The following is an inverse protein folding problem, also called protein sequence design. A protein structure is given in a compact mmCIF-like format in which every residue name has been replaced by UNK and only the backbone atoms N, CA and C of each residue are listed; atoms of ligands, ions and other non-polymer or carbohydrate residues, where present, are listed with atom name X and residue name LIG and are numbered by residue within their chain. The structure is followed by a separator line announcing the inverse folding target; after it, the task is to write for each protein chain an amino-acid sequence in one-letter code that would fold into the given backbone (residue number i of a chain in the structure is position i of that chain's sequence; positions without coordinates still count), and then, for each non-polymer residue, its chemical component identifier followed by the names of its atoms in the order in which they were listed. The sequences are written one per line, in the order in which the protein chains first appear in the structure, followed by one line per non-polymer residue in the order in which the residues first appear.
data_IF_675316087768
#
_entry.id   IF_675316087768
#
_cell.length_a   1.000
_cell.length_b   1.000
_cell.length_c   1.000
_cell.angle_alpha   90.00
_cell.angle_beta   90.00
_cell.angle_gamma   90.00
#
_symmetry.space_group_name_H-M   'P 1'
#
loop_
_entity.id
_entity.type
_entity.pdbx_description
1 polymer ?
#
# COMPACT_ATOMS: atom_id res chain seq x y z
N UNK A 1 -0.05 6.30 27.05
CA UNK A 1 -2.07 6.18 26.84
C UNK A 1 -2.71 5.69 28.12
N UNK A 2 -3.46 6.31 28.35
CA UNK A 2 -4.24 5.49 29.35
C UNK A 2 -5.07 5.18 29.65
N UNK A 3 -5.88 5.03 30.60
CA UNK A 3 -7.22 3.68 30.58
C UNK A 3 -8.37 4.30 29.56
N UNK A 4 -8.70 5.35 29.40
CA UNK A 4 -9.23 6.39 28.20
C UNK A 4 -9.49 6.43 26.90
N UNK A 5 -7.81 6.49 27.21
CA UNK A 5 -7.25 6.40 25.30
C UNK A 5 -7.36 4.86 24.82
N UNK A 6 -7.39 3.70 25.98
CA UNK A 6 -7.27 2.36 25.34
C UNK A 6 -8.48 1.70 25.06
N UNK A 7 -9.78 2.34 25.57
CA UNK A 7 -10.60 2.14 25.66
C UNK A 7 -11.63 2.91 24.48
N UNK A 8 -11.10 4.32 23.98
CA UNK A 8 -11.03 4.76 22.71
C UNK A 8 -10.63 4.09 21.57
N UNK A 9 -9.62 3.58 21.52
CA UNK A 9 -9.00 2.51 20.53
C UNK A 9 -9.74 1.22 20.57
N UNK A 10 -10.11 0.90 21.37
CA UNK A 10 -10.91 -0.49 21.43
C UNK A 10 -12.22 -0.33 20.69
N UNK A 11 -12.95 1.03 20.79
CA UNK A 11 -13.80 1.80 20.53
C UNK A 11 -13.93 1.70 18.81
N UNK A 12 -12.70 2.26 18.32
CA UNK A 12 -12.87 2.68 16.84
C UNK A 12 -12.25 1.60 16.63
N UNK A 13 -11.62 0.61 16.85
CA UNK A 13 -11.20 -0.82 15.85
C UNK A 13 -12.63 -1.47 15.96
N UNK A 14 -13.46 -1.58 17.12
CA UNK A 14 -14.77 -2.38 16.81
C UNK A 14 -15.25 -1.70 15.80
N UNK A 15 -15.88 -0.51 15.41
CA UNK A 15 -16.39 0.42 14.62
C UNK A 15 -16.06 0.21 13.65
N UNK A 16 -14.67 -0.47 13.15
CA UNK A 16 -14.17 -0.43 11.74
C UNK A 16 -14.21 -1.73 11.05
N UNK A 17 -14.86 -2.70 12.31
CA UNK A 17 -15.13 -4.07 11.88
C UNK A 17 -17.02 -4.22 11.54
N UNK A 18 -17.98 -2.94 11.58
CA UNK A 18 -18.65 -2.81 11.79
C UNK A 18 -19.66 -2.56 9.90
N UNK A 19 -20.34 -3.59 9.53
CA UNK A 19 -20.66 -3.09 8.10
C UNK A 19 -21.33 -1.65 7.84
N UNK A 20 -20.71 -1.37 6.71
CA UNK A 20 -21.59 0.28 6.27
C UNK A 20 -20.65 1.07 6.90
N UNK A 21 -19.87 1.25 7.95
CA UNK A 21 -19.13 2.15 8.17
C UNK A 21 -17.26 2.43 7.53
N UNK A 22 -17.34 3.46 6.85
CA UNK A 22 -16.10 3.62 6.21
C UNK A 22 -15.15 3.30 6.89
N UNK A 23 -14.92 2.32 6.25
CA UNK A 23 -13.40 1.59 7.41
C UNK A 23 -12.12 2.74 7.14
N UNK A 24 -12.14 3.93 5.46
CA UNK A 24 -11.02 4.28 6.16
C UNK A 24 -10.48 5.78 6.91
N UNK A 25 -12.17 6.16 7.36
CA UNK A 25 -12.01 7.06 8.17
C UNK A 25 -11.76 6.43 9.62
N UNK A 26 -12.27 5.32 10.17
CA UNK A 26 -12.10 4.43 11.48
C UNK A 26 -10.53 4.04 11.46
N UNK A 27 -9.91 3.50 10.40
CA UNK A 27 -8.26 3.70 10.03
C UNK A 27 -7.60 4.78 10.34
N UNK A 28 -8.49 5.87 9.91
CA UNK A 28 -7.21 7.20 10.19
C UNK A 28 -7.68 7.85 11.77
N UNK A 29 -8.35 7.58 12.25
CA UNK A 29 -8.92 7.40 14.02
C UNK A 29 -8.00 6.65 14.55
N UNK A 30 -7.73 5.39 14.26
CA UNK A 30 -7.01 4.37 14.68
C UNK A 30 -5.61 5.13 14.87
N UNK A 31 -5.34 5.02 13.51
CA UNK A 31 -3.93 5.84 13.44
C UNK A 31 -3.67 7.20 14.45
N UNK A 32 -4.32 7.59 14.28
CA UNK A 32 -4.47 9.28 15.21
C UNK A 32 -4.29 8.51 16.97
N UNK A 33 -5.53 7.79 17.20
CA UNK A 33 -5.37 7.58 18.71
C UNK A 33 -3.84 6.95 19.37
N UNK A 34 -3.26 6.14 18.54
CA UNK A 34 -2.04 5.66 18.79
C UNK A 34 -1.13 6.96 18.83
N UNK A 35 -1.02 7.50 18.12
CA UNK A 35 -0.47 8.58 18.05
C UNK A 35 -0.10 10.17 19.08
N UNK A 36 -1.19 9.76 19.39
CA UNK A 36 -1.59 10.68 20.34
C UNK A 36 -1.15 10.00 22.01
N UNK A 37 -1.70 8.80 22.10
CA UNK A 37 -1.39 8.01 23.35
C UNK A 37 -0.34 7.85 23.36
N UNK A 38 0.98 8.14 22.72
CA UNK A 38 2.44 8.37 22.83
C UNK A 38 2.80 9.29 24.06
N UNK A 39 1.78 10.11 23.81
CA UNK A 39 2.38 11.30 24.60
C UNK A 39 3.50 12.24 24.27
N UNK A 40 4.07 12.02 23.00
CA UNK A 40 5.12 12.88 22.94
C UNK A 40 4.26 13.56 21.29
N UNK A 41 3.87 15.13 21.62
CA UNK A 41 3.30 15.83 20.98
C UNK A 41 4.53 16.26 19.49
N UNK A 42 6.01 16.10 19.87
CA UNK A 42 7.00 16.18 18.62
C UNK A 42 6.77 15.43 17.97
N UNK A 43 7.00 13.67 18.23
CA UNK A 43 6.79 12.74 17.48
C UNK A 43 5.01 12.76 16.87
N UNK A 44 4.22 12.60 17.73
CA UNK A 44 2.89 12.99 17.49
C UNK A 44 2.81 13.93 15.85
N UNK A 45 3.37 15.09 15.78
CA UNK A 45 3.40 16.02 14.66
C UNK A 45 3.86 15.73 13.37
N UNK A 46 5.33 15.23 13.41
CA UNK A 46 6.17 14.52 13.04
C UNK A 46 5.16 13.03 11.95
N UNK A 47 4.57 12.55 12.64
CA UNK A 47 4.17 11.38 11.88
C UNK A 47 2.71 12.02 11.30
N UNK A 48 2.03 12.65 12.08
CA UNK A 48 1.19 13.71 11.75
C UNK A 48 1.15 13.95 10.05
N UNK A 49 2.32 14.37 9.72
CA UNK A 49 2.72 15.34 8.36
C UNK A 49 3.06 14.77 7.62
N UNK A 50 3.74 13.33 7.44
CA UNK A 50 4.34 12.19 7.18
C UNK A 50 2.38 11.48 6.64
N UNK A 51 1.76 11.12 7.46
CA UNK A 51 0.71 10.66 7.21
C UNK A 51 -0.14 11.27 6.51
N UNK A 52 -0.31 12.68 6.04
CA UNK A 52 -1.46 13.47 5.15
C UNK A 52 -0.73 13.04 3.82
N UNK A 53 0.78 13.58 3.59
CA UNK A 53 1.14 12.98 2.30
C UNK A 53 0.96 11.21 2.12
N UNK A 54 0.49 10.54 2.75
CA UNK A 54 0.45 8.77 2.54
C UNK A 54 -1.33 8.85 2.30
N UNK A 55 -2.08 9.97 3.09
CA UNK A 55 -3.39 10.04 2.46
C UNK A 55 -4.59 9.29 2.00
N UNK A 56 -4.07 9.50 0.26
CA UNK A 56 -4.48 9.78 -0.82
C UNK A 56 -4.31 8.13 -1.26
N UNK A 57 -3.12 7.64 -0.60
CA UNK A 57 -2.50 5.85 -1.28
C UNK A 57 -3.66 4.78 0.15
N UNK A 58 -3.49 5.20 1.17
CA UNK A 58 -4.54 4.55 2.30
C UNK A 58 -5.98 4.36 1.86
N UNK A 59 -6.69 5.71 1.48
CA UNK A 59 -8.19 5.03 0.92
C UNK A 59 -8.14 4.34 -0.57
N UNK A 60 -7.21 4.64 -1.14
CA UNK A 60 -7.28 3.89 -2.79
C UNK A 60 -7.40 2.39 -2.52
N UNK A 61 -5.97 1.91 -1.96
CA UNK A 61 -5.95 0.70 -1.34
C UNK A 61 -7.28 -0.53 -1.48
N UNK A 62 -8.01 0.18 -0.42
CA UNK A 62 -9.43 0.28 0.04
C UNK A 62 -10.05 -0.11 -1.08
N UNK A 63 -10.30 0.88 -1.83
CA UNK A 63 -11.00 0.76 -3.35
C UNK A 63 -10.48 -0.43 -4.17
N UNK A 64 -9.74 -0.64 -4.32
CA UNK A 64 -8.89 -1.39 -5.21
C UNK A 64 -8.93 -2.70 -4.88
N UNK A 65 -8.79 -3.26 -3.28
CA UNK A 65 -8.82 -4.15 -3.20
C UNK A 65 -9.76 -4.70 -1.84
N UNK A 66 -10.93 -5.08 -1.69
CA UNK A 66 -11.55 -5.05 -0.36
C UNK A 66 -11.22 -6.26 0.41
N UNK A 67 -10.52 -7.32 -0.12
CA UNK A 67 -9.90 -8.11 0.63
C UNK A 67 -8.29 -7.58 1.70
N UNK A 68 -8.00 -6.47 1.26
CA UNK A 68 -6.90 -5.54 2.42
C UNK A 68 -7.73 -4.79 3.29
N UNK A 69 -9.12 -4.79 3.58
CA UNK A 69 -9.67 -4.14 4.50
C UNK A 69 -9.79 -4.94 5.60
N UNK A 70 -10.15 -5.96 5.11
CA UNK A 70 -9.98 -7.47 6.06
C UNK A 70 -9.02 -7.89 6.68
N UNK A 71 -7.75 -7.80 6.09
CA UNK A 71 -6.58 -7.89 6.38
C UNK A 71 -5.94 -6.98 7.78
N UNK A 72 -6.28 -5.43 6.83
CA UNK A 72 -6.16 -4.45 8.13
C UNK A 72 -6.63 -4.69 9.25
N UNK A 73 -8.38 -4.99 9.20
CA UNK A 73 -8.74 -5.20 10.34
C UNK A 73 -8.25 -6.07 11.36
N UNK A 74 -7.91 -7.33 10.74
CA UNK A 74 -7.26 -8.25 11.40
C UNK A 74 -5.29 -8.02 12.31
N UNK A 75 -4.79 -7.07 11.71
CA UNK A 75 -3.81 -6.56 11.90
C UNK A 75 -4.29 -5.37 13.13
N UNK A 76 -5.02 -4.44 13.00
CA UNK A 76 -5.25 -3.51 14.36
C UNK A 76 -5.72 -4.38 15.55
N UNK A 77 -6.67 -5.75 15.60
CA UNK A 77 -6.97 -5.73 16.32
C UNK A 77 -5.53 -6.53 17.39
N UNK A 78 -5.11 -7.28 16.40
CA UNK A 78 -3.31 -7.70 17.09
C UNK A 78 -2.84 -6.76 17.63
N UNK A 79 -2.91 -5.15 16.99
CA UNK A 79 -2.09 -4.10 17.41
C UNK A 79 -2.91 -3.81 18.65
N UNK A 80 -3.83 -3.87 19.36
CA UNK A 80 -4.58 -3.20 20.36
C UNK A 80 -4.61 -3.96 21.52
N UNK A 81 -4.52 -5.58 21.01
CA UNK A 81 -4.28 -6.80 21.99
C UNK A 81 -2.88 -6.30 22.71
N UNK A 82 -2.04 -6.17 21.96
CA UNK A 82 -0.80 -5.52 22.68
C UNK A 82 -0.52 -4.25 23.46
N UNK A 83 -1.43 -3.81 22.81
CA UNK A 83 -1.45 -2.30 23.57
C UNK A 83 -2.27 -2.50 24.99
N UNK A 84 -3.48 -3.46 25.28
CA UNK A 84 -4.01 -3.69 26.00
C UNK A 84 -3.40 -4.49 27.09
N UNK A 85 -2.65 -5.49 26.70
CA UNK A 85 -1.88 -6.29 27.03
C UNK A 85 -0.45 -5.17 27.93
N UNK A 86 -0.38 -4.15 27.22
CA UNK A 86 0.73 -3.32 28.17
C UNK A 86 2.04 -4.15 27.18
N UNK A 87 2.05 -5.18 26.15
CA UNK A 87 3.62 -4.77 25.33
C UNK A 87 3.79 -4.25 24.27
N UNK A 88 4.87 -3.40 24.60
CA UNK A 88 5.34 -1.99 23.96
C UNK A 88 5.60 -2.52 22.78
N UNK A 89 7.31 -3.73 23.28
CA UNK A 89 7.93 -4.12 21.61
C UNK A 89 6.86 -5.00 20.68
N UNK A 90 6.09 -5.72 21.12
CA UNK A 90 4.93 -6.72 20.29
C UNK A 90 4.23 -5.43 19.59
N UNK A 91 3.76 -4.25 20.27
CA UNK A 91 2.88 -3.84 19.76
C UNK A 91 3.43 -2.67 18.22
N UNK A 92 5.22 -2.80 18.90
CA UNK A 92 5.50 -2.10 18.16
C UNK A 92 6.24 -2.89 16.64
N UNK A 93 6.36 -4.01 16.77
CA UNK A 93 6.43 -4.95 15.59
C UNK A 93 5.31 -5.25 14.40
N UNK A 94 4.33 -5.31 15.51
CA UNK A 94 3.21 -5.51 14.64
C UNK A 94 2.70 -4.35 14.33
N UNK A 95 2.70 -2.65 14.30
CA UNK A 95 2.81 -1.70 13.87
C UNK A 95 3.65 -1.39 12.51
N UNK A 96 5.27 -1.79 13.02
CA UNK A 96 5.90 -2.04 11.44
C UNK A 96 5.49 -2.86 10.33
N UNK A 97 5.32 -4.42 10.72
CA UNK A 97 4.82 -4.89 10.04
C UNK A 97 3.01 -4.60 9.36
N UNK A 98 2.29 -3.66 10.17
CA UNK A 98 1.15 -3.72 8.99
C UNK A 98 1.11 -2.27 8.30
N UNK A 99 2.55 -1.34 8.52
CA UNK A 99 2.52 -0.27 7.63
C UNK A 99 3.51 -1.13 6.62
N UNK A 100 4.01 -1.94 6.63
CA UNK A 100 5.09 -2.72 5.57
C UNK A 100 3.96 -3.55 4.59
N UNK A 101 2.89 -3.80 5.40
CA UNK A 101 1.83 -4.73 4.59
C UNK A 101 0.85 -3.66 3.53
N UNK A 102 0.68 -2.68 3.82
CA UNK A 102 0.01 -1.65 3.81
C UNK A 102 1.03 -1.27 2.20
N UNK A 103 2.44 -0.48 2.53
CA UNK A 103 3.21 -0.13 1.53
C UNK A 103 3.02 -1.33 0.10
N UNK A 104 3.61 -2.67 0.54
CA UNK A 104 3.58 -3.82 -0.82
C UNK A 104 1.98 -3.11 -1.46
N UNK A 105 1.21 -3.45 -0.27
CA UNK A 105 -0.16 -3.38 -1.51
C UNK A 105 -0.44 -2.08 -2.27
N UNK A 106 0.00 -0.60 -1.79
CA UNK A 106 0.37 0.39 -2.68
C UNK A 106 0.94 0.26 -3.88
N UNK A 107 2.19 0.04 -3.39
CA UNK A 107 2.74 -0.79 -4.74
C UNK A 107 2.53 -1.28 -5.65
N UNK A 108 1.94 -2.81 -5.72
CA UNK A 108 1.22 -3.56 -6.04
C UNK A 108 0.02 -2.72 -7.14
N UNK A 109 -0.55 -1.99 -6.04
CA UNK A 109 -2.08 -1.39 -6.89
C UNK A 109 -1.35 -0.06 -7.85
N UNK A 110 0.00 0.56 -7.72
CA UNK A 110 0.05 1.43 -8.27
C UNK A 110 1.12 0.92 -9.74
N UNK A 111 1.51 -0.16 -9.96
CA UNK A 111 1.64 -1.32 -10.53
C UNK A 111 0.76 -1.32 -12.07
N UNK A 112 -0.45 -2.29 -10.85
CA UNK A 112 -1.35 -2.95 -11.91
C UNK A 112 -1.58 -1.60 -13.12
N UNK A 113 -1.82 -0.57 -12.34
CA UNK A 113 -2.27 0.94 -12.99
C UNK A 113 -1.49 0.76 -14.01
N UNK A 114 -0.35 1.03 -14.05
CA UNK A 114 0.59 1.44 -14.87
C UNK A 114 0.44 0.12 -15.99
N UNK A 115 0.53 -0.79 -15.96
CA UNK A 115 0.18 -2.17 -16.89
C UNK A 115 -1.13 -2.27 -17.60
N UNK A 116 -2.17 -1.52 -17.17
CA UNK A 116 -3.69 -1.61 -17.27
C UNK A 116 -3.30 -0.11 -18.37
N UNK A 117 -2.60 0.72 -18.07
CA UNK A 117 -2.92 1.86 -18.97
C UNK A 117 -1.73 2.08 -19.95
N UNK A 118 -1.01 1.05 -20.21
CA UNK A 118 -0.02 0.80 -20.96
C UNK A 118 -0.55 0.62 -22.54
N UNK A 119 -0.50 1.55 -23.61
CA UNK A 119 -0.79 1.17 -25.14
C UNK A 119 -0.43 0.20 -25.56
N UNK A 120 0.74 -0.88 -25.35
CA UNK A 120 1.08 -1.88 -25.34
C UNK A 120 1.34 -3.20 -24.71
N UNK A 121 0.40 -3.33 -23.91
CA UNK A 121 0.01 -4.28 -23.08
C UNK A 121 -0.82 -5.15 -23.50
N UNK A 122 -1.59 -5.28 -25.06
CA UNK A 122 -2.40 -5.68 -25.69
C UNK A 122 -1.86 -6.43 -26.73
N UNK A 123 -0.95 -6.05 -27.54
CA UNK A 123 0.11 -6.19 -28.74
C UNK A 123 1.14 -7.42 -28.84
N UNK A 124 1.13 -7.50 -27.16
CA UNK A 124 2.65 -8.28 -26.82
C UNK A 124 2.33 -9.96 -26.83
N UNK A 125 0.81 -10.29 -26.86
CA UNK A 125 -0.18 -11.42 -26.40
C UNK A 125 0.03 -12.14 -27.94
N UNK A 126 0.19 -11.78 -29.32
CA UNK A 126 0.03 -12.15 -30.43
C UNK A 126 1.00 -12.19 -31.37
N UNK A 127 2.39 -13.07 -30.64
CA UNK A 127 3.02 -13.59 -32.12
C UNK A 127 2.24 -14.86 -32.33
N UNK A 128 2.34 -15.56 -33.66
CA UNK A 128 2.20 -16.55 -33.95
C UNK A 128 3.13 -17.38 -33.27
N UNK A 129 2.84 -18.96 -33.07
CA UNK A 129 4.36 -19.42 -32.64
C UNK A 129 4.39 -20.20 -34.09
N UNK A 130 5.93 -19.14 -34.51
CA UNK A 130 6.06 -19.76 -35.78
C UNK A 130 6.90 -21.25 -36.18
N UNK A 131 6.34 -22.42 -36.53
CA UNK A 131 6.26 -23.24 -36.94
C UNK A 131 8.14 -23.73 -37.06
N UNK A 132 8.72 -24.52 -36.20
CA UNK A 132 10.08 -24.90 -36.58
C UNK A 132 10.55 -25.40 -38.16
N UNK A 133 10.59 -24.53 -38.64
CA UNK A 133 11.79 -25.01 -39.96
C UNK A 133 13.32 -25.62 -39.99
N UNK A 134 13.63 -26.59 -39.95
CA UNK A 134 15.01 -27.24 -40.25
C UNK A 134 15.78 -26.46 -41.57
N UNK A 135 16.54 -25.69 -41.66
CA UNK A 135 17.26 -24.70 -42.61
C UNK A 135 18.78 -24.33 -41.55
N UNK A 136 19.92 -24.84 -42.45
CA UNK A 136 20.93 -24.29 -42.09
C UNK A 136 21.38 -22.93 -42.71
N UNK A 137 22.03 -21.86 -42.42
CA UNK A 137 23.06 -21.14 -42.78
C UNK A 137 23.64 -19.86 -42.35
N UNK A 138 24.55 -19.50 -41.76
CA UNK A 138 25.27 -18.69 -41.68
C UNK A 138 25.42 -17.03 -41.24
N UNK A 139 25.42 -16.33 -40.75
CA UNK A 139 26.36 -15.16 -40.68
C UNK A 139 25.72 -13.60 -40.21
N UNK A 140 26.40 -12.68 -39.60
CA UNK A 140 26.24 -11.52 -39.36
C UNK A 140 24.82 -10.96 -38.64
N UNK A 141 25.50 -9.94 -37.39
CA UNK A 141 24.89 -9.62 -36.54
C UNK A 141 24.22 -8.35 -37.01
N UNK A 142 22.89 -7.98 -36.55
CA UNK A 142 22.26 -7.17 -36.93
C UNK A 142 21.87 -6.48 -35.51
N UNK A 143 22.30 -5.19 -34.92
CA UNK A 143 21.36 -4.61 -34.05
C UNK A 143 20.65 -3.90 -34.26
N UNK A 144 19.20 -3.85 -33.70
CA UNK A 144 18.36 -3.20 -34.20
C UNK A 144 18.54 -1.34 -33.64
N UNK A 145 17.73 -0.61 -34.62
CA UNK A 145 18.73 0.91 -34.38
C UNK A 145 17.71 1.20 -32.94
N UNK A 146 18.45 1.98 -32.47
CA UNK A 146 18.23 3.02 -31.38
C UNK A 146 16.79 4.46 -31.62
N UNK A 147 15.64 3.87 -30.71
CA UNK A 147 14.70 4.70 -31.23
C UNK A 147 15.29 6.51 -30.88
N UNK A 148 14.70 7.45 -32.37
CA UNK A 148 14.80 8.41 -32.19
C UNK A 148 14.31 9.39 -30.87
N UNK A 149 14.93 10.65 -30.20
CA UNK A 149 14.19 11.23 -29.11
C UNK A 149 14.69 12.34 -29.41
N UNK A 150 13.46 13.07 -29.18
CA UNK A 150 12.88 14.51 -29.76
C UNK A 150 13.89 15.16 -28.63
N UNK A 151 14.49 16.29 -28.62
CA UNK A 151 15.10 17.52 -27.43
C UNK A 151 14.01 17.91 -27.54
N UNK A 152 13.91 17.95 -25.98
CA UNK A 152 12.84 18.86 -25.07
C UNK A 152 13.36 20.75 -25.39
N UNK A 153 13.44 21.33 -25.96
CA UNK A 153 13.44 22.82 -26.31
C UNK A 153 13.37 22.77 -24.49
N UNK A 154 13.96 23.60 -23.68
CA UNK A 154 13.48 23.89 -22.04
C UNK A 154 13.57 25.55 -22.50
N UNK A 155 12.01 25.99 -21.92
CA UNK A 155 11.32 27.36 -22.03
C UNK A 155 11.47 28.05 -20.54
#
# INVERSE_FOLDING_TARGET
MNEVERQALAAVTAAGETEGVDYAEANARFHELIQQGAHNRVLASTIGDLSLRTLPWRGAQFRARASRIVESQREHRAILDAILSRDAAEAASLMRAHIGASFVGIVDMVRRRVETSSPWSESASSLPATGRRKGSARESGHHPPLPFVPRRDVS
#
